data_IF_570763965295
#
_entry.id   IF_570763965295
#
_cell.length_a   1.000
_cell.length_b   1.000
_cell.length_c   1.000
_cell.angle_alpha   90.00
_cell.angle_beta   90.00
_cell.angle_gamma   90.00
#
_symmetry.space_group_name_H-M   'P 1'
#
loop_
_entity.id
_entity.type
_entity.pdbx_description
1 polymer ?
#
# COMPACT_ATOMS: atom_id res chain seq x y z
N UNK A 1 -29.37 -10.78 22.27
CA UNK A 1 -28.22 -11.10 21.62
C UNK A 1 -28.24 -9.90 20.71
N UNK A 2 -27.09 -9.95 20.17
CA UNK A 2 -27.10 -8.42 19.49
C UNK A 2 -27.15 -8.89 17.89
N UNK A 3 -27.98 -8.06 17.71
CA UNK A 3 -28.38 -8.16 15.73
C UNK A 3 -27.05 -8.34 15.44
N UNK A 4 -26.79 -9.19 14.16
CA UNK A 4 -25.80 -9.40 13.35
C UNK A 4 -26.02 -8.37 12.42
N UNK A 5 -25.06 -7.29 12.15
CA UNK A 5 -25.07 -6.14 11.22
C UNK A 5 -24.79 -6.52 9.96
N UNK A 6 -25.87 -7.04 8.88
CA UNK A 6 -24.84 -7.08 7.27
C UNK A 6 -24.68 -5.74 6.41
N UNK A 7 -23.30 -6.12 6.49
CA UNK A 7 -22.51 -4.87 5.59
C UNK A 7 -22.40 -4.92 4.48
N UNK A 8 -22.90 -4.19 3.48
CA UNK A 8 -23.29 -4.34 2.73
C UNK A 8 -21.81 -4.03 1.64
N UNK A 9 -21.38 -4.70 0.91
CA UNK A 9 -20.50 -4.32 0.02
C UNK A 9 -20.90 -3.71 -1.49
N UNK A 10 -20.44 -2.37 -1.82
CA UNK A 10 -21.00 -1.83 -3.01
C UNK A 10 -19.37 -1.55 -3.50
N UNK A 11 -19.08 -1.95 -4.77
CA UNK A 11 -18.18 -1.59 -5.64
C UNK A 11 -18.40 0.03 -6.26
N UNK A 12 -17.59 1.08 -5.94
CA UNK A 12 -17.32 1.59 -6.93
C UNK A 12 -16.59 1.95 -7.76
N UNK A 13 -16.81 2.12 -9.33
CA UNK A 13 -15.74 2.51 -10.68
C UNK A 13 -15.09 3.21 -10.47
N UNK A 14 -15.21 4.36 -10.01
CA UNK A 14 -14.77 5.59 -9.93
C UNK A 14 -13.62 5.75 -8.55
N UNK A 15 -13.63 5.02 -7.20
CA UNK A 15 -12.33 4.81 -7.01
C UNK A 15 -11.07 5.17 -7.82
N UNK A 16 -10.35 6.07 -6.72
CA UNK A 16 -8.98 6.53 -7.43
C UNK A 16 -8.26 4.80 -7.09
N UNK A 17 -7.61 4.70 -8.33
CA UNK A 17 -6.42 3.88 -8.71
C UNK A 17 -5.14 4.60 -8.86
N UNK A 18 -4.02 4.03 -7.60
CA UNK A 18 -2.66 4.27 -8.03
C UNK A 18 -1.72 3.71 -8.26
N UNK A 19 -0.62 3.89 -8.93
CA UNK A 19 0.48 2.66 -9.42
C UNK A 19 1.59 3.82 -8.34
N UNK A 20 2.13 3.02 -7.55
CA UNK A 20 3.02 2.85 -6.77
C UNK A 20 4.27 1.70 -6.80
N UNK A 21 5.68 2.63 -7.32
CA UNK A 21 6.63 1.77 -7.44
C UNK A 21 6.81 0.85 -5.88
N UNK A 22 6.68 1.47 -5.19
CA UNK A 22 6.98 1.19 -3.70
C UNK A 22 6.68 2.12 -2.51
N UNK A 23 7.02 1.64 -1.50
CA UNK A 23 6.52 2.75 -0.29
C UNK A 23 7.97 3.66 0.01
N UNK A 24 7.97 4.99 0.86
CA UNK A 24 9.00 5.16 0.82
C UNK A 24 8.98 5.06 2.20
N UNK A 25 8.20 4.91 3.22
CA UNK A 25 8.31 4.56 4.35
C UNK A 25 7.14 4.74 4.99
N UNK A 26 7.55 4.24 7.07
CA UNK A 26 5.92 3.97 7.39
C UNK A 26 5.99 5.30 8.78
N UNK A 27 5.31 5.31 9.16
CA UNK A 27 5.20 6.85 9.85
C UNK A 27 4.02 6.17 11.33
N UNK A 28 4.03 6.12 12.51
CA UNK A 28 3.19 5.95 13.37
C UNK A 28 2.68 7.39 14.49
N UNK A 29 1.79 7.35 14.70
CA UNK A 29 1.34 8.56 15.63
C UNK A 29 -0.36 8.16 15.81
N UNK A 30 -0.48 8.61 17.53
CA UNK A 30 -1.86 7.75 17.98
C UNK A 30 -2.59 6.45 17.85
N UNK A 31 -1.50 5.63 17.53
CA UNK A 31 -1.98 4.27 17.56
C UNK A 31 -2.42 4.06 15.39
N UNK A 32 -2.02 5.00 15.17
CA UNK A 32 -2.59 5.29 13.17
C UNK A 32 -1.23 5.01 12.27
N UNK A 33 -1.31 4.16 11.91
CA UNK A 33 0.09 3.99 10.79
C UNK A 33 -0.23 4.62 9.56
N UNK A 34 0.71 5.06 9.07
CA UNK A 34 0.97 6.22 8.01
C UNK A 34 1.53 5.48 6.75
N UNK A 35 1.26 4.93 5.25
CA UNK A 35 2.18 4.04 4.79
C UNK A 35 2.20 5.34 3.13
N UNK A 36 3.58 5.72 3.42
CA UNK A 36 3.62 6.79 1.73
C UNK A 36 4.40 5.85 1.12
N UNK A 37 3.66 5.90 -0.45
CA UNK A 37 3.87 5.06 -1.69
C UNK A 37 4.59 6.27 -2.08
N UNK A 38 5.08 5.63 -3.03
CA UNK A 38 6.04 6.28 -4.43
C UNK A 38 5.97 5.99 -5.27
N UNK A 39 6.27 6.91 -6.18
CA UNK A 39 6.63 6.33 -7.86
C UNK A 39 7.87 7.05 -8.13
N UNK A 40 8.86 6.06 -9.08
CA UNK A 40 9.96 6.71 -9.65
C UNK A 40 9.18 7.34 -11.05
N UNK A 41 9.98 8.45 -11.19
CA UNK A 41 10.11 9.10 -12.41
C UNK A 41 11.12 9.53 -12.92
N UNK A 42 11.29 9.80 -14.20
CA UNK A 42 12.05 10.68 -15.04
C UNK A 42 11.77 11.54 -15.83
N UNK A 43 12.35 12.34 -16.31
CA UNK A 43 12.49 13.80 -16.73
C UNK A 43 12.42 13.42 -18.02
N UNK A 44 11.56 13.43 -19.01
CA UNK A 44 11.22 13.52 -20.13
C UNK A 44 11.50 14.52 -21.27
N UNK A 45 12.99 15.11 -21.13
CA UNK A 45 13.21 16.46 -21.57
C UNK A 45 13.97 15.87 -22.66
N UNK A 46 15.22 16.44 -23.51
CA UNK A 46 15.41 16.37 -24.65
C UNK A 46 17.34 15.82 -23.80
N UNK A 47 16.86 15.53 -22.56
CA UNK A 47 18.44 14.63 -22.28
C UNK A 47 17.81 14.24 -20.78
N UNK A 48 17.99 13.00 -20.86
CA UNK A 48 17.57 12.24 -19.96
C UNK A 48 17.62 12.62 -18.65
N UNK A 49 16.60 13.30 -17.30
CA UNK A 49 17.10 14.13 -16.39
C UNK A 49 17.15 12.64 -15.34
N UNK A 50 17.59 13.26 -13.96
CA UNK A 50 17.95 12.05 -13.06
C UNK A 50 16.18 11.14 -12.73
N UNK A 51 16.35 10.85 -11.88
CA UNK A 51 15.20 9.81 -11.60
C UNK A 51 15.03 10.46 -10.57
N UNK A 52 13.53 10.93 -10.04
CA UNK A 52 13.18 11.16 -8.72
C UNK A 52 12.11 10.67 -8.04
N UNK A 53 12.06 10.20 -7.16
CA UNK A 53 11.17 9.59 -6.19
C UNK A 53 10.01 10.33 -6.32
N UNK A 54 8.58 10.45 -6.27
CA UNK A 54 7.55 11.16 -5.91
C UNK A 54 6.36 10.20 -5.02
N UNK A 55 6.14 11.10 -3.81
CA UNK A 55 5.32 10.69 -3.77
C UNK A 55 3.57 10.88 -4.40
N UNK A 56 2.97 9.29 -3.93
CA UNK A 56 1.56 9.60 -4.89
C UNK A 56 0.45 9.22 -3.90
N UNK A 57 0.97 8.44 -2.83
CA UNK A 57 -0.23 8.38 -2.35
C UNK A 57 0.05 8.10 -0.53
N UNK A 58 -0.33 8.50 0.05
CA UNK A 58 -0.75 8.07 1.88
C UNK A 58 -1.64 7.57 2.02
N UNK A 59 -1.40 6.22 2.88
CA UNK A 59 -2.90 5.41 3.05
C UNK A 59 -2.65 5.49 4.94
N UNK A 60 -3.69 5.72 5.78
CA UNK A 60 -3.21 6.34 6.97
C UNK A 60 -4.25 4.64 8.12
N UNK A 61 -4.18 3.85 8.65
CA UNK A 61 -4.88 3.12 8.77
C UNK A 61 -4.62 2.53 10.73
N UNK A 62 -5.70 2.06 11.48
CA UNK A 62 -5.47 1.74 12.87
C UNK A 62 -4.24 0.57 12.60
N UNK A 63 -3.44 0.35 13.59
CA UNK A 63 -2.15 -0.38 13.43
C UNK A 63 -3.02 -1.92 13.44
N UNK A 64 -3.76 -2.41 14.28
CA UNK A 64 -3.99 -3.54 14.19
C UNK A 64 -5.02 -3.45 12.99
N UNK A 65 -5.87 -2.69 11.99
CA UNK A 65 -6.05 -2.65 10.67
C UNK A 65 -4.86 -3.12 9.80
N UNK A 66 -3.79 -1.97 9.84
CA UNK A 66 -2.34 -2.35 9.42
C UNK A 66 -1.70 -3.65 9.06
N UNK A 67 -2.01 -3.72 10.42
CA UNK A 67 -1.18 -5.14 10.52
C UNK A 67 -2.26 -6.62 9.57
N UNK A 68 -3.65 -6.70 9.63
CA UNK A 68 -4.41 -7.35 9.01
C UNK A 68 -4.36 -7.43 7.71
N UNK A 69 -3.59 -5.59 6.73
CA UNK A 69 -3.59 -5.82 5.96
C UNK A 69 -2.08 -6.46 4.95
N UNK A 70 -1.39 -6.37 5.78
CA UNK A 70 0.30 -6.76 5.53
C UNK A 70 0.20 -7.97 5.02
N UNK A 71 -0.65 -9.12 6.50
CA UNK A 71 -0.87 -10.66 6.54
C UNK A 71 -1.72 -11.10 5.75
N UNK A 72 -2.90 -10.42 5.28
CA UNK A 72 -3.41 -10.92 4.52
C UNK A 72 -2.91 -10.67 2.93
N UNK A 73 -2.26 -9.87 2.71
CA UNK A 73 -1.57 -9.48 1.43
C UNK A 73 -0.91 -10.14 0.97
N UNK A 74 0.48 -10.65 2.73
CA UNK A 74 1.20 -12.17 2.34
C UNK A 74 0.72 -12.86 1.92
N UNK A 75 -0.31 -13.54 2.40
CA UNK A 75 -0.96 -14.71 2.23
C UNK A 75 -1.37 -14.93 1.17
N UNK A 76 -1.94 -13.51 0.63
CA UNK A 76 -2.82 -13.72 -0.80
C UNK A 76 -1.64 -14.13 -1.50
N UNK A 77 -0.42 -13.31 -1.68
CA UNK A 77 0.67 -13.11 -2.87
C UNK A 77 1.26 -15.05 -2.57
N UNK A 78 1.26 -15.14 -1.11
CA UNK A 78 2.07 -16.82 -1.28
C UNK A 78 1.61 -17.73 -1.85
N UNK A 79 0.34 -17.77 -2.08
CA UNK A 79 -1.23 -18.36 -2.69
C UNK A 79 -1.09 -18.54 -4.11
N UNK A 80 -0.61 -17.04 -4.78
CA UNK A 80 -0.34 -16.73 -6.01
C UNK A 80 0.75 -17.58 -6.61
N UNK A 81 1.95 -17.95 -5.50
CA UNK A 81 3.37 -18.49 -5.80
C UNK A 81 4.53 -17.45 -5.68
N UNK A 82 4.18 -16.49 -4.75
CA UNK A 82 5.19 -15.33 -5.02
C UNK A 82 5.70 -15.75 -3.68
N UNK A 83 7.41 -15.97 -3.62
CA UNK A 83 7.66 -16.26 -2.16
C UNK A 83 8.74 -15.13 -2.00
N UNK A 84 8.32 -14.84 -0.65
CA UNK A 84 9.29 -14.04 0.10
C UNK A 84 10.57 -14.49 0.43
N UNK A 85 11.49 -14.18 -0.12
CA UNK A 85 13.17 -14.58 0.72
C UNK A 85 13.88 -13.32 1.60
N UNK A 86 13.82 -13.29 2.94
CA UNK A 86 14.49 -12.53 3.57
C UNK A 86 15.79 -12.16 3.06
N UNK A 87 16.16 -11.43 2.82
CA UNK A 87 17.90 -10.39 2.03
C UNK A 87 18.38 -10.93 3.53
N UNK A 88 19.93 -11.36 3.52
CA UNK A 88 20.43 -11.59 4.61
C UNK A 88 20.28 -12.51 5.38
N UNK A 89 19.49 -13.22 5.03
CA UNK A 89 18.62 -14.47 6.21
C UNK A 89 19.94 -16.02 5.64
#
# INVERSE_FOLDING_TARGET
MAAKTDIKFVDNPHAPEFYASGATGFFVSNGMITITLESIRADHGDKPGPLTRTVVARLTRPAVGAQGLAIGLFDFLEKQGFKYEKPGS
#
